data_IF_951784851282
#
_entry.id   IF_951784851282
#
_cell.length_a   1.000
_cell.length_b   1.000
_cell.length_c   1.000
_cell.angle_alpha   90.00
_cell.angle_beta   90.00
_cell.angle_gamma   90.00
#
_symmetry.space_group_name_H-M   'P 1'
#
loop_
_entity.id
_entity.type
_entity.pdbx_description
1 polymer ?
#
# COMPACT_ATOMS: atom_id res chain seq x y z
N UNK A 1 25.17 33.08 -9.01
CA UNK A 1 25.27 31.85 -8.80
C UNK A 1 24.41 31.55 -7.51
N UNK A 2 23.65 30.89 -7.79
CA UNK A 2 22.41 30.75 -6.49
C UNK A 2 22.88 30.06 -5.37
N UNK A 3 22.82 30.87 -3.84
CA UNK A 3 23.54 30.32 -3.00
C UNK A 3 22.50 29.34 -2.21
N UNK A 4 21.33 29.38 -2.94
CA UNK A 4 20.52 28.82 -1.95
C UNK A 4 20.21 27.50 -2.02
N UNK A 5 21.34 26.67 -2.22
CA UNK A 5 21.21 24.85 -1.99
C UNK A 5 22.16 24.66 -1.34
N UNK A 6 22.98 25.22 -0.67
CA UNK A 6 23.86 24.74 0.75
C UNK A 6 23.03 25.16 2.06
N UNK A 7 23.20 23.70 2.39
CA UNK A 7 22.28 23.18 3.88
C UNK A 7 23.04 23.47 4.56
N UNK A 8 22.89 24.61 5.75
CA UNK A 8 23.84 24.98 6.43
C UNK A 8 24.41 24.00 8.09
N UNK A 9 23.25 23.18 8.53
CA UNK A 9 23.48 22.04 9.19
C UNK A 9 24.16 20.55 8.50
N UNK A 10 24.56 20.43 7.27
CA UNK A 10 24.74 19.54 6.78
C UNK A 10 26.23 19.84 5.90
N UNK A 11 26.41 21.12 5.55
CA UNK A 11 27.18 21.37 4.87
C UNK A 11 27.12 20.54 3.56
N UNK A 12 25.97 20.25 2.82
CA UNK A 12 25.18 20.04 1.91
C UNK A 12 24.70 20.82 0.83
N UNK A 13 25.06 20.14 -0.55
CA UNK A 13 24.41 20.83 -1.24
C UNK A 13 23.21 19.91 -1.47
N UNK A 14 21.65 20.48 -1.36
CA UNK A 14 20.34 19.55 -1.11
C UNK A 14 19.17 20.07 -2.19
N UNK A 15 19.83 21.03 -2.97
CA UNK A 15 19.23 21.30 -4.63
C UNK A 15 19.00 20.36 -5.22
N UNK A 16 18.03 20.04 -6.08
CA UNK A 16 17.77 18.97 -7.32
C UNK A 16 18.87 19.56 -8.05
N UNK A 17 19.14 20.85 -8.79
CA UNK A 17 19.96 21.07 -9.59
C UNK A 17 21.40 21.02 -9.05
N UNK A 18 21.79 21.21 -7.86
CA UNK A 18 23.14 20.93 -7.08
C UNK A 18 22.77 19.95 -6.08
N UNK A 19 22.51 18.42 -6.39
CA UNK A 19 23.11 17.76 -5.47
C UNK A 19 24.32 17.18 -5.29
N UNK A 20 24.82 17.22 -4.10
CA UNK A 20 25.60 16.64 -3.57
C UNK A 20 26.94 17.74 -4.02
N UNK A 21 26.72 18.81 -4.90
CA UNK A 21 28.22 19.08 -5.17
C UNK A 21 27.18 20.63 -6.54
N UNK A 22 28.15 21.63 -6.70
CA UNK A 22 27.67 21.76 -8.07
C UNK A 22 27.87 21.56 -9.29
N UNK A 23 26.75 21.94 -10.03
CA UNK A 23 26.28 21.86 -11.04
C UNK A 23 25.55 20.11 -11.13
N UNK A 24 26.13 19.39 -10.27
CA UNK A 24 25.47 18.23 -10.45
C UNK A 24 23.68 18.00 -10.27
N UNK A 25 22.75 17.92 -11.24
CA UNK A 25 21.71 18.12 -11.38
C UNK A 25 21.26 16.59 -11.45
N UNK A 26 19.55 16.44 -10.50
CA UNK A 26 19.47 15.58 -10.12
C UNK A 26 18.39 14.75 -11.59
N UNK A 27 18.18 13.54 -11.91
CA UNK A 27 17.42 12.83 -13.57
C UNK A 27 16.30 13.68 -12.96
N UNK A 28 15.76 14.30 -14.49
CA UNK A 28 14.23 14.18 -14.33
C UNK A 28 13.52 13.48 -15.17
N UNK A 29 12.03 13.07 -15.16
CA UNK A 29 12.05 11.93 -15.93
C UNK A 29 10.56 10.87 -15.39
N UNK A 30 10.59 11.39 -14.14
CA UNK A 30 9.53 11.03 -13.27
C UNK A 30 8.31 11.08 -13.82
N UNK A 31 7.29 9.68 -13.07
CA UNK A 31 6.00 10.05 -13.63
C UNK A 31 5.20 10.82 -13.28
N UNK A 32 3.52 11.28 -13.09
CA UNK A 32 2.70 12.12 -12.65
C UNK A 32 2.86 12.02 -11.02
N UNK A 33 2.69 13.45 -10.56
CA UNK A 33 2.94 13.89 -9.79
C UNK A 33 3.99 13.77 -8.67
N UNK A 34 5.53 13.67 -9.32
CA UNK A 34 6.80 13.33 -9.23
C UNK A 34 7.79 14.17 -9.51
N UNK A 35 8.88 14.92 -8.33
CA UNK A 35 9.54 15.74 -8.90
C UNK A 35 10.98 15.22 -8.29
N UNK A 36 12.02 15.66 -8.88
CA UNK A 36 13.39 15.23 -8.76
C UNK A 36 13.38 16.12 -7.19
N UNK A 37 14.27 14.78 -6.85
CA UNK A 37 14.44 15.51 -4.89
C UNK A 37 16.19 15.02 -4.92
N UNK A 38 16.46 15.78 -3.92
CA UNK A 38 17.73 15.65 -3.32
C UNK A 38 17.80 15.83 -1.92
N UNK A 39 18.39 14.54 -0.75
CA UNK A 39 18.43 14.21 0.33
C UNK A 39 19.52 13.50 0.26
N UNK A 40 20.22 14.26 2.17
CA UNK A 40 21.47 13.37 2.57
C UNK A 40 21.13 12.52 3.01
N UNK A 41 22.55 11.67 2.82
CA UNK A 41 22.95 9.90 2.63
C UNK A 41 23.88 10.00 3.47
N UNK A 42 24.36 10.57 4.83
CA UNK A 42 25.41 10.57 5.67
C UNK A 42 26.02 11.57 5.16
N UNK A 43 27.32 11.24 4.79
CA UNK A 43 28.35 12.52 4.23
C UNK A 43 27.60 13.16 2.85
N UNK A 44 27.17 12.44 2.51
CA UNK A 44 26.70 12.54 0.70
C UNK A 44 25.30 13.01 0.41
N UNK A 45 24.98 13.73 -0.60
CA UNK A 45 23.43 13.94 -1.00
C UNK A 45 23.59 12.78 -2.08
N UNK A 46 22.39 12.68 -2.26
CA UNK A 46 21.67 11.80 -2.94
C UNK A 46 20.24 11.98 -4.20
N UNK A 47 20.56 11.92 -4.94
CA UNK A 47 19.17 12.44 -6.03
C UNK A 47 17.94 11.26 -5.82
N UNK A 48 16.78 11.50 -5.15
CA UNK A 48 15.59 10.77 -5.75
C UNK A 48 14.73 11.34 -6.03
N UNK A 49 13.55 10.90 -5.76
CA UNK A 49 12.12 10.85 -6.12
C UNK A 49 11.34 11.86 -4.87
N UNK A 50 10.21 12.69 -5.09
CA UNK A 50 9.63 13.17 -4.20
C UNK A 50 8.23 13.28 -4.66
N UNK A 51 7.27 12.95 -4.03
CA UNK A 51 5.71 12.85 -4.53
C UNK A 51 5.12 14.81 -4.30
N UNK A 52 4.35 15.06 -5.18
CA UNK A 52 3.59 16.53 -4.86
C UNK A 52 3.06 16.22 -4.02
N UNK A 53 2.46 17.15 -3.37
CA UNK A 53 1.41 17.33 -1.84
C UNK A 53 0.52 16.08 -1.81
N UNK A 54 0.38 15.72 -0.87
CA UNK A 54 -0.99 14.86 -1.22
C UNK A 54 -0.99 13.59 -2.44
N UNK A 55 0.27 13.13 -2.51
CA UNK A 55 0.45 12.31 -3.38
C UNK A 55 1.41 11.30 -2.89
N UNK A 56 0.99 10.17 -2.72
CA UNK A 56 2.42 8.72 -2.40
C UNK A 56 2.36 8.00 -3.23
N UNK A 57 3.56 7.32 -3.90
CA UNK A 57 4.07 6.11 -4.11
C UNK A 57 4.44 4.99 -3.46
N UNK A 58 3.03 4.51 -4.12
CA UNK A 58 2.76 3.30 -3.44
C UNK A 58 3.60 1.81 -3.43
N UNK A 59 3.92 2.01 -4.73
CA UNK A 59 4.86 0.61 -5.19
C UNK A 59 6.06 1.07 -5.20
N UNK A 60 6.81 2.09 -4.73
CA UNK A 60 8.14 2.92 -4.66
C UNK A 60 8.82 2.32 -5.62
N UNK A 61 8.57 2.50 -6.50
CA UNK A 61 8.85 2.41 -8.33
C UNK A 61 9.25 3.65 -8.74
N UNK A 62 10.26 4.35 -8.60
CA UNK A 62 10.65 6.01 -8.34
C UNK A 62 11.06 6.32 -9.61
N UNK A 63 10.49 5.84 -10.76
CA UNK A 63 10.66 5.90 -12.21
C UNK A 63 8.92 6.04 -12.89
N UNK A 64 8.03 6.00 -12.31
CA UNK A 64 6.27 5.89 -13.11
C UNK A 64 5.75 6.83 -12.07
N UNK A 65 5.88 7.56 -11.18
CA UNK A 65 5.59 8.90 -10.23
C UNK A 65 5.14 8.39 -8.65
N UNK A 66 4.36 9.04 -8.76
CA UNK A 66 2.82 8.88 -7.29
C UNK A 66 2.26 8.57 -7.97
N UNK A 67 1.43 7.14 -7.56
CA UNK A 67 -0.02 6.95 -8.25
C UNK A 67 -1.65 7.52 -7.21
N UNK A 68 -1.16 7.08 -5.93
CA UNK A 68 -2.25 7.27 -4.85
C UNK A 68 -2.19 8.52 -4.47
N UNK A 69 -3.56 9.36 -4.62
CA UNK A 69 -3.69 10.88 -4.12
C UNK A 69 -4.56 10.04 -2.32
N UNK A 70 -3.77 10.54 -1.43
CA UNK A 70 -4.43 10.40 -0.23
C UNK A 70 -4.89 11.34 0.00
N UNK A 71 -6.52 10.36 0.11
CA UNK A 71 -7.91 11.16 0.74
C UNK A 71 -8.03 11.33 2.34
N UNK A 72 -7.75 10.27 2.85
CA UNK A 72 -8.46 9.79 4.28
C UNK A 72 -7.42 9.04 4.61
N UNK A 73 -7.32 8.92 5.86
CA UNK A 73 -6.97 7.44 6.74
C UNK A 73 -8.09 6.60 6.81
N UNK A 74 -9.13 6.65 7.50
CA UNK A 74 -10.49 5.59 6.96
C UNK A 74 -10.77 5.36 5.58
N UNK A 75 -10.61 3.88 5.67
CA UNK A 75 -11.30 4.05 3.90
C UNK A 75 -11.46 2.49 4.31
N UNK A 76 -12.42 2.03 2.81
CA UNK A 76 -13.47 1.48 2.72
C UNK A 76 -13.40 0.76 1.72
N UNK A 77 -14.00 -0.54 1.40
CA UNK A 77 -13.20 -1.35 0.57
C UNK A 77 -14.66 -1.19 -0.64
N UNK A 78 -14.37 0.15 -1.71
CA UNK A 78 -15.21 0.30 -2.52
C UNK A 78 -14.71 0.72 -3.84
N UNK A 79 -13.70 0.20 -4.05
CA UNK A 79 -12.79 0.22 -5.12
C UNK A 79 -11.39 1.29 -5.19
N UNK A 80 -11.59 2.28 -3.99
CA UNK A 80 -10.37 3.08 -3.93
C UNK A 80 -9.56 3.58 -3.28
N UNK A 81 -8.39 3.08 -3.02
CA UNK A 81 -7.30 3.08 -1.98
C UNK A 81 -7.13 4.76 -1.46
N UNK A 82 -8.38 5.08 -0.25
CA UNK A 82 -8.06 6.52 0.00
C UNK A 82 -6.68 7.33 1.10
N UNK A 83 -6.56 5.91 0.99
CA UNK A 83 -5.13 6.15 2.45
C UNK A 83 -3.38 5.29 2.04
N UNK A 84 -4.06 5.37 0.87
CA UNK A 84 -2.58 4.45 -0.06
C UNK A 84 -1.97 3.89 0.46
N UNK A 85 -2.32 2.54 1.37
CA UNK A 85 -1.57 1.92 2.08
C UNK A 85 -1.31 0.54 0.99
N UNK A 86 -1.71 0.36 -0.55
CA UNK A 86 -1.88 -0.34 -1.44
C UNK A 86 -3.06 -1.70 -1.60
N UNK A 87 -3.81 -1.39 -0.59
CA UNK A 87 -4.98 -2.33 -0.18
C UNK A 87 -6.52 -1.39 -0.65
N UNK A 88 -7.38 -1.77 -1.55
CA UNK A 88 -8.74 -1.40 -0.88
C UNK A 88 -9.12 -1.32 0.48
N UNK A 89 -9.16 -0.45 1.28
CA UNK A 89 -9.63 -0.34 2.28
C UNK A 89 -8.56 -0.33 3.40
N UNK A 90 -8.84 -0.66 4.59
CA UNK A 90 -7.60 -0.11 5.47
C UNK A 90 -7.07 -1.59 5.97
N UNK A 91 -5.68 -1.98 5.28
CA UNK A 91 -4.65 -3.04 5.68
C UNK A 91 -4.52 -3.40 7.20
N UNK A 92 -4.63 -1.95 7.93
CA UNK A 92 -4.28 -2.26 9.39
C UNK A 92 -5.64 -3.21 10.27
N UNK A 93 -6.29 -2.86 9.97
CA UNK A 93 -7.92 -3.04 10.25
C UNK A 93 -8.27 -4.49 9.94
N UNK A 94 -7.75 -5.26 9.02
CA UNK A 94 -8.09 -6.31 8.35
C UNK A 94 -7.31 -8.00 8.54
N UNK A 95 -7.40 -8.88 8.16
CA UNK A 95 -7.25 -9.86 8.03
C UNK A 95 -7.64 -10.78 6.60
N UNK A 96 -6.74 -11.21 5.69
CA UNK A 96 -6.59 -10.91 4.10
C UNK A 96 -6.99 -13.10 3.88
N UNK A 97 -7.55 -12.96 2.95
CA UNK A 97 -7.75 -14.73 3.09
C UNK A 97 -7.63 -14.75 1.49
N UNK A 98 -6.76 -16.08 0.74
CA UNK A 98 -6.22 -15.96 -0.46
C UNK A 98 -6.57 -17.77 -0.42
N UNK A 99 -6.72 -18.29 -1.65
CA UNK A 99 -6.98 -19.49 -1.87
C UNK A 99 -5.84 -19.77 -1.93
N UNK A 100 -4.29 -19.14 -2.51
CA UNK A 100 -3.10 -19.56 -2.31
C UNK A 100 -2.11 -19.17 -0.69
N UNK A 101 -3.26 -18.98 0.34
CA UNK A 101 -2.66 -18.59 1.36
C UNK A 101 -2.28 -19.96 2.24
N UNK A 102 -2.27 -19.77 3.60
CA UNK A 102 -1.99 -20.99 4.27
C UNK A 102 -2.71 -20.83 5.75
N UNK A 103 -3.52 -21.33 6.58
CA UNK A 103 -4.18 -21.52 7.44
C UNK A 103 -2.79 -21.30 8.96
N UNK A 104 -1.47 -21.59 8.73
CA UNK A 104 -0.60 -21.04 9.43
C UNK A 104 -0.05 -19.87 9.25
N UNK A 105 -0.43 -18.81 8.40
CA UNK A 105 0.43 -17.45 7.83
C UNK A 105 -0.87 -16.46 8.84
N UNK A 106 -0.04 -15.36 9.04
CA UNK A 106 -0.81 -14.17 10.07
C UNK A 106 -1.69 -13.65 9.60
N UNK A 107 -2.10 -13.57 8.46
CA UNK A 107 -3.20 -12.91 7.64
C UNK A 107 -2.92 -11.81 7.14
N UNK A 108 -1.79 -11.33 6.79
CA UNK A 108 -1.78 -10.20 6.12
C UNK A 108 -1.85 -10.38 4.32
N UNK A 109 -1.52 -9.03 4.05
CA UNK A 109 -1.66 -8.73 2.14
C UNK A 109 -0.81 -9.94 1.65
N UNK A 110 0.73 -10.08 2.27
CA UNK A 110 1.91 -10.86 1.50
C UNK A 110 1.92 -12.41 2.54
N UNK A 111 0.81 -12.88 3.39
CA UNK A 111 0.80 -14.02 3.80
C UNK A 111 -0.71 -14.07 4.54
N UNK A 112 -1.63 -14.38 3.60
CA UNK A 112 -2.82 -14.27 3.65
C UNK A 112 -2.85 -15.99 4.23
N UNK A 113 -4.09 -15.85 4.77
CA UNK A 113 -4.68 -17.55 5.38
C UNK A 113 -5.60 -17.81 4.37
N UNK A 114 -5.74 -19.44 4.07
CA UNK A 114 -6.40 -19.92 3.43
C UNK A 114 -8.15 -19.96 3.57
N UNK A 115 -8.23 -20.52 4.03
CA UNK A 115 -9.58 -20.69 4.24
C UNK A 115 -10.15 -19.34 5.38
N UNK A 116 -11.67 -19.00 5.16
CA UNK A 116 -12.66 -17.30 4.99
C UNK A 116 -12.56 -17.91 7.18
N UNK A 117 -12.76 -19.39 6.90
CA UNK A 117 -13.26 -19.20 9.32
C UNK A 117 -11.84 -19.14 9.38
N UNK A 118 -11.32 -19.40 9.29
CA UNK A 118 -9.70 -18.93 10.00
C UNK A 118 -9.42 -17.49 9.63
N UNK A 119 -9.64 -16.84 8.98
CA UNK A 119 -9.99 -15.14 8.75
C UNK A 119 -10.45 -14.94 9.85
N UNK A 120 -11.79 -15.26 10.03
CA UNK A 120 -13.01 -14.92 11.17
C UNK A 120 -12.19 -15.08 12.34
N UNK A 121 -11.60 -16.36 12.43
CA UNK A 121 -10.88 -16.55 13.81
C UNK A 121 -10.22 -15.81 14.03
N UNK A 122 -9.21 -15.90 13.66
CA UNK A 122 -8.06 -14.44 13.10
C UNK A 122 -8.36 -13.04 13.78
N UNK A 123 -9.65 -12.52 13.11
CA UNK A 123 -10.26 -11.26 13.24
C UNK A 123 -10.83 -10.72 14.43
N UNK A 124 -11.38 -11.89 15.03
CA UNK A 124 -12.10 -11.86 16.55
C UNK A 124 -11.12 -12.07 17.69
N UNK A 125 -9.93 -12.88 17.26
CA UNK A 125 -8.79 -13.44 17.60
C UNK A 125 -7.71 -12.03 18.37
N UNK A 126 -7.16 -10.89 17.68
CA UNK A 126 -6.53 -9.94 17.30
C UNK A 126 -7.26 -8.71 17.27
N UNK A 127 -8.92 -8.42 17.30
CA UNK A 127 -9.67 -7.31 17.41
C UNK A 127 -9.44 -6.94 15.77
N UNK A 128 -9.86 -7.50 15.16
CA UNK A 128 -9.72 -7.18 13.74
C UNK A 128 -11.27 -6.48 13.15
N UNK A 129 -11.37 -5.54 12.41
CA UNK A 129 -13.05 -5.63 12.09
C UNK A 129 -13.33 -6.32 10.80
N UNK A 130 -12.19 -6.14 9.96
CA UNK A 130 -12.27 -6.49 8.40
C UNK A 130 -12.35 -7.73 7.92
N UNK A 131 -12.50 -8.44 7.45
CA UNK A 131 -12.14 -9.81 6.52
C UNK A 131 -12.18 -9.56 5.12
N UNK A 132 -11.04 -9.66 4.32
CA UNK A 132 -10.68 -9.54 2.76
C UNK A 132 -10.50 -10.73 2.00
N UNK A 133 -11.15 -10.94 1.15
CA UNK A 133 -11.47 -12.43 0.72
C UNK A 133 -10.94 -11.69 -0.61
N UNK A 134 -9.75 -12.74 -1.67
CA UNK A 134 -9.44 -12.58 -2.95
C UNK A 134 -10.56 -13.58 -3.38
N UNK A 135 -10.70 -13.07 -5.15
CA UNK A 135 -11.62 -13.87 -6.28
C UNK A 135 -11.29 -14.95 -5.99
N UNK A 136 -12.38 -16.04 -5.62
CA UNK A 136 -12.04 -17.39 -6.07
C UNK A 136 -13.17 -18.11 -5.04
N UNK A 137 -13.03 -20.14 -5.33
CA UNK A 137 -14.13 -20.54 -4.90
C UNK A 137 -13.18 -21.02 -3.36
N UNK A 138 -14.09 -21.26 -2.20
CA UNK A 138 -14.03 -21.25 -1.19
C UNK A 138 -14.41 -22.42 -0.26
N UNK A 139 -13.94 -23.85 0.26
CA UNK A 139 -14.95 -24.90 0.57
C UNK A 139 -14.89 -24.84 2.42
N UNK A 140 -15.71 -25.51 3.08
CA UNK A 140 -16.21 -24.77 4.61
C UNK A 140 -17.26 -23.85 4.35
N UNK A 141 -17.85 -24.41 5.57
CA UNK A 141 -18.88 -23.45 6.37
C UNK A 141 -18.34 -22.61 7.52
N UNK A 142 -18.48 -21.40 7.19
CA UNK A 142 -18.73 -19.72 7.70
C UNK A 142 -19.53 -19.63 9.19
N UNK A 143 -18.54 -19.21 9.90
CA UNK A 143 -19.73 -18.48 11.33
C UNK A 143 -19.24 -17.01 11.47
N UNK A 144 -19.77 -16.16 11.18
CA UNK A 144 -19.87 -14.94 11.04
C UNK A 144 -19.55 -14.79 13.04
N UNK A 145 -19.00 -13.88 12.87
CA UNK A 145 -18.58 -13.08 13.88
C UNK A 145 -19.12 -11.58 14.31
N UNK A 146 -19.74 -11.27 15.67
CA UNK A 146 -20.00 -10.36 16.06
C UNK A 146 -19.18 -8.85 15.52
N UNK A 147 -19.31 -7.92 14.84
CA UNK A 147 -18.22 -6.69 14.98
C UNK A 147 -17.14 -6.64 13.90
N UNK A 148 -17.51 -8.40 13.25
CA UNK A 148 -16.60 -8.53 12.01
C UNK A 148 -17.40 -8.48 10.74
N UNK A 149 -16.57 -7.60 9.49
CA UNK A 149 -17.38 -7.33 8.21
C UNK A 149 -16.53 -8.36 7.42
N UNK A 150 -17.09 -9.31 6.50
CA UNK A 150 -16.13 -9.80 5.14
C UNK A 150 -17.12 -9.19 4.04
N UNK A 151 -15.52 -8.83 3.09
CA UNK A 151 -15.55 -8.49 2.22
C UNK A 151 -15.21 -9.40 0.77
N UNK A 152 -15.79 -9.59 -0.03
CA UNK A 152 -15.28 -10.73 -1.01
C UNK A 152 -14.87 -9.43 -2.16
N UNK A 153 -14.32 -10.51 -3.38
CA UNK A 153 -14.46 -9.71 -4.57
C UNK A 153 -12.82 -8.44 -4.59
N UNK A 154 -11.78 -8.92 -4.06
CA UNK A 154 -11.03 -8.30 -3.92
C UNK A 154 -9.86 -9.02 -5.14
N UNK A 155 -8.79 -8.18 -5.65
CA UNK A 155 -7.86 -8.49 -6.89
C UNK A 155 -7.17 -9.25 -6.13
N UNK A 156 -5.94 -10.20 -7.08
CA UNK A 156 -4.87 -11.02 -6.32
C UNK A 156 -3.74 -9.87 -5.78
N UNK A 157 -3.71 -10.17 -4.42
CA UNK A 157 -2.86 -9.20 -3.97
C UNK A 157 -3.61 -7.94 -2.97
N UNK A 158 -4.81 -7.88 -3.00
CA UNK A 158 -6.03 -6.81 -2.43
C UNK A 158 -5.81 -5.49 -2.83
N UNK A 159 -5.63 -5.39 -3.89
CA UNK A 159 -4.74 -3.57 -4.16
C UNK A 159 -6.39 -3.04 -5.21
N UNK A 160 -7.40 -3.58 -5.12
CA UNK A 160 -8.35 -3.52 -5.90
C UNK A 160 -9.74 -4.24 -5.52
N UNK A 161 -10.90 -3.59 -5.27
CA UNK A 161 -11.93 -4.21 -5.29
C UNK A 161 -13.35 -4.57 -5.76
N UNK A 162 -13.75 -5.45 -6.89
CA UNK A 162 -14.37 -5.40 -7.82
C UNK A 162 -15.47 -6.94 -7.84
N UNK A 163 -16.81 -7.25 -6.90
CA UNK A 163 -16.90 -8.22 -6.97
C UNK A 163 -17.47 -8.98 -8.16
N UNK A 164 -17.70 -8.05 -8.96
CA UNK A 164 -18.26 -8.57 -10.32
C UNK A 164 -17.07 -9.50 -11.05
N UNK A 165 -16.13 -8.40 -10.99
CA UNK A 165 -14.83 -9.14 -11.85
C UNK A 165 -13.75 -10.21 -11.57
N UNK A 166 -14.25 -10.16 -9.54
CA UNK A 166 -13.06 -10.91 -8.95
C UNK A 166 -14.03 -11.64 -8.02
N UNK A 167 -15.06 -12.56 -8.60
CA UNK A 167 -16.03 -13.67 -7.65
C UNK A 167 -15.60 -13.97 -6.55
N UNK A 168 -15.91 -13.87 -4.95
CA UNK A 168 -15.65 -15.09 -4.06
C UNK A 168 -16.67 -15.57 -4.27
N UNK A 169 -16.90 -17.22 -4.32
CA UNK A 169 -17.76 -17.90 -3.61
C UNK A 169 -17.33 -18.75 -2.35
N UNK A 170 -18.29 -19.19 -1.40
CA UNK A 170 -18.31 -20.21 -0.83
C UNK A 170 -19.40 -21.11 -0.19
N UNK A 171 -18.62 -22.46 -1.08
CA UNK A 171 -18.98 -23.64 -0.70
C UNK A 171 -19.32 -24.15 0.13
N UNK A 172 -20.66 -24.49 0.87
CA UNK A 172 -20.69 -24.80 2.55
C UNK A 172 -20.78 -26.39 2.04
N UNK A 173 -19.95 -27.28 3.31
CA UNK A 173 -20.00 -28.90 3.22
C UNK A 173 -21.13 -29.38 4.00
#
# INVERSE_FOLDING_TARGET
>A
VDEGALDEATGLYLSPLHCGGCDQVCPGGFGPHAAPSCAPSGKSAVCGMACDKGWVDVNNAGWDGCECKFLSEDDHPDGVDRNCDGVDGNAAKAIFVATTGSDAWPGTPTKPVKTVARGLQLATQINRRDVYVEGGSYLGDIQLAAGVQVYGGFSKGFAKRNAKTWETVILGV
#
